data_IF_086983618894
#
_entry.id   IF_086983618894
#
_cell.length_a   1.000
_cell.length_b   1.000
_cell.length_c   1.000
_cell.angle_alpha   90.00
_cell.angle_beta   90.00
_cell.angle_gamma   90.00
#
_symmetry.space_group_name_H-M   'P 1'
#
loop_
_entity.id
_entity.type
_entity.pdbx_description
1 polymer ?
#
# COMPACT_ATOMS: atom_id res chain seq x y z
N UNK A 1 -16.23 4.12 8.09
CA UNK A 1 -15.76 3.18 7.01
C UNK A 1 -14.88 3.72 6.15
N UNK A 2 -13.74 3.25 5.89
CA UNK A 2 -11.91 3.70 5.58
C UNK A 2 -12.48 2.82 3.82
N UNK A 3 -12.55 3.99 2.81
CA UNK A 3 -12.39 3.46 1.57
C UNK A 3 -10.54 3.46 0.99
N UNK A 4 -10.11 2.60 0.59
CA UNK A 4 -8.89 2.87 0.06
C UNK A 4 -8.95 2.24 -1.43
N UNK A 5 -8.61 3.19 -2.39
CA UNK A 5 -8.03 2.65 -3.52
C UNK A 5 -6.98 3.12 -3.90
N UNK A 6 -6.50 1.21 -4.46
CA UNK A 6 -5.01 1.10 -4.98
C UNK A 6 -5.31 1.33 -6.98
N UNK A 7 -4.38 0.97 -7.08
CA UNK A 7 -3.99 1.22 -9.01
C UNK A 7 -3.94 -0.34 -9.20
N UNK A 8 -5.26 -0.51 -10.27
CA UNK A 8 -4.93 -1.89 -10.79
C UNK A 8 -4.13 -2.13 -11.73
N UNK A 9 -3.54 -3.19 -11.31
CA UNK A 9 -2.86 -3.96 -13.11
C UNK A 9 -2.85 -4.87 -13.08
N UNK A 10 -3.90 -5.45 -13.03
CA UNK A 10 -4.82 -6.29 -13.81
C UNK A 10 -5.47 -7.23 -12.30
N UNK A 11 -6.42 -8.44 -13.25
CA UNK A 11 -7.53 -9.04 -11.94
C UNK A 11 -6.25 -9.77 -10.99
N UNK A 12 -5.34 -10.48 -11.09
CA UNK A 12 -4.37 -11.00 -10.66
C UNK A 12 -3.83 -10.62 -9.62
N UNK A 13 -3.14 -9.00 -9.47
CA UNK A 13 -2.53 -8.29 -8.72
C UNK A 13 -3.42 -7.89 -8.32
N UNK A 14 -5.07 -7.62 -8.13
CA UNK A 14 -6.23 -7.01 -7.59
C UNK A 14 -6.27 -7.98 -6.39
N UNK A 15 -6.52 -9.31 -6.52
CA UNK A 15 -6.98 -10.16 -5.91
C UNK A 15 -5.72 -10.46 -4.61
N UNK A 16 -4.18 -10.39 -5.18
CA UNK A 16 -3.46 -10.60 -4.47
C UNK A 16 -3.21 -9.43 -3.36
N UNK A 17 -3.54 -8.18 -3.56
CA UNK A 17 -3.59 -6.97 -2.76
C UNK A 17 -4.58 -7.37 -1.78
N UNK A 18 -5.65 -7.81 -2.24
CA UNK A 18 -7.29 -8.58 -1.46
C UNK A 18 -6.47 -9.08 -0.02
N UNK A 19 -5.64 -10.13 -0.25
CA UNK A 19 -5.43 -11.76 0.09
C UNK A 19 -4.49 -11.11 1.49
N UNK A 20 -3.69 -9.95 0.62
CA UNK A 20 -2.85 -9.72 1.91
C UNK A 20 -3.25 -8.58 2.71
N UNK A 21 -4.15 -7.59 2.58
CA UNK A 21 -5.15 -6.99 3.52
C UNK A 21 -5.55 -7.82 4.19
N UNK A 22 -6.52 -9.16 4.07
CA UNK A 22 -6.82 -9.80 4.50
C UNK A 22 -6.08 -10.95 5.60
N UNK A 23 -5.12 -10.83 5.25
CA UNK A 23 -4.15 -11.22 6.19
C UNK A 23 -3.69 -10.25 7.46
N UNK A 24 -3.50 -9.03 7.14
CA UNK A 24 -3.58 -8.05 7.72
C UNK A 24 -4.62 -7.98 8.40
N UNK A 25 -5.38 -8.01 8.60
CA UNK A 25 -6.87 -8.20 9.10
C UNK A 25 -7.02 -9.12 9.89
N UNK A 26 -6.30 -10.77 9.53
CA UNK A 26 -6.57 -11.51 10.28
C UNK A 26 -5.87 -11.44 11.78
N UNK A 27 -4.60 -10.66 11.50
CA UNK A 27 -2.98 -10.37 12.69
C UNK A 27 -3.90 -9.58 13.64
N UNK A 28 -4.87 -8.70 13.04
CA UNK A 28 -5.40 -7.78 13.63
C UNK A 28 -4.62 -6.47 13.85
N UNK A 29 -3.83 -6.47 12.45
CA UNK A 29 -2.71 -4.73 11.85
C UNK A 29 -3.48 -3.91 11.58
N UNK A 30 -4.76 -4.23 10.82
CA UNK A 30 -5.47 -3.19 9.76
C UNK A 30 -6.93 -3.62 10.42
N UNK A 31 -7.30 -2.15 10.44
CA UNK A 31 -9.00 -1.51 10.79
C UNK A 31 -9.88 -2.90 10.09
N UNK A 32 -10.46 -3.24 10.97
CA UNK A 32 -11.63 -4.26 9.56
C UNK A 32 -12.48 -4.01 9.03
N UNK A 33 -12.76 -2.42 8.92
CA UNK A 33 -13.72 -1.22 8.56
C UNK A 33 -12.79 -1.09 7.01
N UNK A 34 -11.82 -1.09 6.91
CA UNK A 34 -10.88 -0.52 5.98
C UNK A 34 -11.53 -1.53 4.83
N UNK A 35 -12.09 -0.87 3.33
CA UNK A 35 -12.44 -1.52 1.93
C UNK A 35 -11.03 -1.13 1.12
N UNK A 36 -10.91 -1.87 0.38
CA UNK A 36 -9.99 -2.00 -0.78
C UNK A 36 -10.57 -2.14 -2.14
N UNK A 37 -10.76 -0.91 -2.82
CA UNK A 37 -10.95 -1.16 -4.46
C UNK A 37 -9.98 -0.83 -5.20
N UNK A 38 -9.45 -1.04 -6.38
CA UNK A 38 -9.03 -0.47 -7.54
C UNK A 38 -9.52 0.14 -8.26
N UNK A 39 -8.83 0.84 -9.35
CA UNK A 39 -8.82 1.84 -10.36
C UNK A 39 -7.59 1.77 -11.33
N UNK A 40 -7.93 1.82 -12.52
CA UNK A 40 -7.08 1.80 -13.52
C UNK A 40 -6.30 3.47 -13.33
N UNK A 41 -5.64 3.20 -13.59
CA UNK A 41 -4.56 4.79 -13.31
C UNK A 41 -3.99 6.06 -14.35
N UNK A 42 -4.92 5.14 -15.06
CA UNK A 42 -5.48 6.41 -16.34
C UNK A 42 -7.14 6.88 -15.61
N UNK A 43 -7.40 6.52 -15.06
CA UNK A 43 -8.69 7.42 -14.66
C UNK A 43 -8.94 7.66 -13.10
N UNK A 44 -7.58 7.33 -12.44
CA UNK A 44 -7.62 7.94 -11.60
C UNK A 44 -6.21 8.43 -10.93
N UNK A 45 -5.54 9.80 -11.10
CA UNK A 45 -4.23 9.96 -11.72
C UNK A 45 -3.18 9.96 -10.26
N UNK A 46 -2.03 9.21 -10.42
CA UNK A 46 -1.56 9.59 -8.76
C UNK A 46 -1.57 7.72 -8.03
N UNK A 47 -1.89 7.17 -8.19
CA UNK A 47 -2.29 6.10 -7.48
C UNK A 47 -1.21 5.60 -7.78
N UNK A 48 -0.24 5.73 -8.15
CA UNK A 48 1.29 4.81 -8.49
C UNK A 48 1.81 5.64 -7.14
N UNK A 49 1.91 6.85 -6.09
CA UNK A 49 2.93 7.31 -5.20
C UNK A 49 2.81 6.28 -4.24
N UNK A 50 1.65 5.47 -3.70
CA UNK A 50 2.37 4.59 -2.57
C UNK A 50 3.03 3.32 -3.15
N UNK A 51 2.91 3.12 -3.93
CA UNK A 51 4.45 1.77 -4.80
C UNK A 51 5.48 2.69 -5.26
N UNK A 52 5.70 3.71 -5.26
CA UNK A 52 6.87 4.71 -5.31
C UNK A 52 7.21 4.80 -3.55
N UNK A 53 6.89 4.92 -2.64
CA UNK A 53 6.73 4.77 -1.18
C UNK A 53 7.29 3.24 -0.76
N UNK A 54 6.75 2.48 -1.27
CA UNK A 54 6.90 1.15 -1.08
C UNK A 54 9.00 0.75 -1.74
N UNK A 55 9.00 1.40 -2.56
CA UNK A 55 10.17 2.01 -3.38
C UNK A 55 11.09 2.16 -2.63
N UNK A 56 10.72 3.34 -1.70
CA UNK A 56 12.08 4.03 -0.74
C UNK A 56 12.02 2.74 0.07
N UNK A 57 11.07 2.81 0.87
CA UNK A 57 10.89 1.67 2.04
C UNK A 57 12.00 0.48 1.52
N UNK A 58 11.94 -0.05 0.86
CA UNK A 58 12.96 -1.02 -0.18
C UNK A 58 13.99 -0.78 -0.17
N UNK A 59 14.33 0.49 -0.39
CA UNK A 59 16.12 1.28 -0.53
C UNK A 59 16.72 1.14 0.61
N UNK A 60 15.54 1.85 1.27
CA UNK A 60 16.31 1.93 2.68
C UNK A 60 16.12 0.64 3.82
N UNK A 61 15.40 0.04 2.93
CA UNK A 61 16.22 -1.49 4.19
C UNK A 61 17.33 -2.29 3.37
N UNK A 62 17.50 -2.50 2.39
CA UNK A 62 18.43 -2.62 1.60
C UNK A 62 19.69 -2.06 1.32
N UNK A 63 19.77 -1.35 0.82
CA UNK A 63 20.95 -0.29 0.39
C UNK A 63 21.12 0.98 1.93
N UNK A 64 20.25 1.16 2.70
CA UNK A 64 20.50 1.95 3.78
C UNK A 64 20.35 3.79 2.86
N UNK A 65 19.35 4.12 1.93
CA UNK A 65 18.94 5.46 1.27
C UNK A 65 17.93 5.71 2.09
N UNK A 66 18.43 7.11 2.74
CA UNK A 66 17.12 7.07 3.90
C UNK A 66 16.02 8.01 3.20
N UNK A 67 15.97 8.25 2.36
CA UNK A 67 14.72 9.02 1.36
C UNK A 67 13.49 9.24 1.75
N UNK A 68 13.35 8.10 2.36
CA UNK A 68 11.59 8.02 3.37
C UNK A 68 11.73 9.07 4.43
N UNK A 69 12.68 9.43 5.07
CA UNK A 69 12.75 10.20 5.76
C UNK A 69 11.85 11.73 6.36
N UNK A 70 11.49 11.79 4.94
CA UNK A 70 10.90 12.97 4.37
C UNK A 70 9.50 12.88 4.67
N UNK A 71 8.65 11.53 4.55
CA UNK A 71 7.70 11.39 4.72
C UNK A 71 7.15 10.98 6.60
N UNK A 72 8.63 11.52 6.97
CA UNK A 72 8.08 10.93 8.83
C UNK A 72 6.94 11.40 9.21
N UNK A 73 6.60 10.15 10.13
CA UNK A 73 4.86 10.99 10.93
C UNK A 73 3.90 11.11 9.89
N UNK A 74 4.49 11.03 8.53
CA UNK A 74 3.44 10.49 7.42
C UNK A 74 3.02 9.35 6.79
N UNK A 75 3.51 8.26 7.36
CA UNK A 75 3.38 7.12 6.76
C UNK A 75 3.36 6.35 8.26
N UNK A 76 2.37 5.32 7.44
CA UNK A 76 2.61 4.10 8.86
C UNK A 76 3.01 2.64 8.40
N UNK A 77 4.37 1.98 8.37
CA UNK A 77 4.41 0.72 8.12
C UNK A 77 3.94 0.05 8.66
N UNK A 78 3.01 -1.26 8.04
CA UNK A 78 2.51 -1.99 8.60
C UNK A 78 3.36 -3.77 8.38
N UNK A 79 4.34 -4.04 9.09
CA UNK A 79 4.85 -5.73 8.93
C UNK A 79 4.04 -6.93 9.13
N UNK A 80 3.72 -7.83 8.16
CA UNK A 80 3.09 -8.89 8.13
C UNK A 80 3.28 -9.97 9.28
#
# INVERSE_FOLDING_TARGET
MTAVTLESRGPADDQRDIDFVNVLRGGQRVDPSVRVEHVVGRDEPLLWIPDTVCGMVTSQRLMGANHIDVLDGRITIIDA
#
